data_IF_806193228422
#
_entry.id   IF_806193228422
#
_cell.length_a   1.000
_cell.length_b   1.000
_cell.length_c   1.000
_cell.angle_alpha   90.00
_cell.angle_beta   90.00
_cell.angle_gamma   90.00
#
_symmetry.space_group_name_H-M   'P 1'
#
loop_
_entity.id
_entity.type
_entity.pdbx_description
1 polymer ?
#
# COMPACT_ATOMS: atom_id res chain seq x y z
N UNK A 1 -26.30 31.05 -71.02
CA UNK A 1 -26.24 29.48 -70.42
C UNK A 1 -25.24 29.40 -69.75
N UNK A 2 -25.30 29.45 -67.84
CA UNK A 2 -24.50 29.55 -67.38
C UNK A 2 -24.29 27.50 -66.36
N UNK A 3 -23.43 27.11 -66.64
CA UNK A 3 -22.87 25.95 -65.71
C UNK A 3 -23.10 26.13 -64.36
N UNK A 4 -23.87 24.78 -63.78
CA UNK A 4 -23.67 24.56 -62.37
C UNK A 4 -22.20 23.74 -61.87
N UNK A 5 -21.96 24.29 -61.15
CA UNK A 5 -20.62 23.37 -60.63
C UNK A 5 -21.81 22.95 -59.05
N UNK A 6 -21.16 21.25 -59.77
CA UNK A 6 -21.51 20.42 -58.55
C UNK A 6 -20.50 20.55 -57.34
N UNK A 7 -20.62 21.25 -55.71
CA UNK A 7 -19.56 20.85 -54.43
C UNK A 7 -19.70 19.40 -54.37
N UNK A 8 -19.26 18.81 -54.36
CA UNK A 8 -19.14 17.46 -53.47
C UNK A 8 -18.80 18.14 -52.36
N UNK A 9 -20.01 17.66 -51.27
CA UNK A 9 -19.84 17.75 -49.55
C UNK A 9 -18.80 17.16 -48.87
N UNK A 10 -18.05 17.30 -48.54
CA UNK A 10 -17.10 16.14 -47.90
C UNK A 10 -18.15 16.26 -46.50
N UNK A 11 -17.79 14.45 -46.14
CA UNK A 11 -18.77 14.08 -45.17
C UNK A 11 -17.32 14.47 -43.75
N UNK A 12 -18.42 14.91 -42.73
CA UNK A 12 -17.40 15.09 -41.80
C UNK A 12 -17.10 14.40 -41.15
N UNK A 13 -15.60 14.60 -41.10
CA UNK A 13 -14.51 13.76 -40.48
C UNK A 13 -15.42 13.72 -39.03
N UNK A 14 -15.14 12.46 -38.15
CA UNK A 14 -15.80 12.12 -36.91
C UNK A 14 -14.47 12.82 -35.87
N UNK A 15 -15.01 13.09 -34.91
CA UNK A 15 -14.05 13.75 -34.06
C UNK A 15 -13.63 12.38 -33.30
N UNK A 16 -11.98 12.54 -32.77
CA UNK A 16 -11.60 11.14 -32.60
C UNK A 16 -12.19 10.96 -31.18
N UNK A 17 -12.11 9.54 -30.65
CA UNK A 17 -12.99 8.83 -29.67
C UNK A 17 -12.35 9.43 -28.42
N UNK A 18 -12.63 9.84 -27.22
CA UNK A 18 -12.38 10.23 -25.97
C UNK A 18 -10.89 9.03 -25.28
N UNK A 19 -9.63 9.85 -25.10
CA UNK A 19 -8.66 8.86 -24.63
C UNK A 19 -9.92 7.78 -23.61
N UNK A 20 -8.81 6.59 -23.80
CA UNK A 20 -9.25 5.86 -22.57
C UNK A 20 -9.85 6.23 -21.06
N UNK A 21 -10.28 5.37 -20.24
CA UNK A 21 -10.90 6.25 -18.90
C UNK A 21 -9.13 5.73 -18.34
N UNK A 22 -8.08 6.54 -17.40
CA UNK A 22 -7.10 6.39 -16.76
C UNK A 22 -7.36 5.08 -15.99
N UNK A 23 -6.54 4.03 -16.06
CA UNK A 23 -6.86 3.00 -15.66
C UNK A 23 -6.17 3.59 -14.42
N UNK A 24 -7.46 3.29 -13.26
CA UNK A 24 -7.25 3.29 -11.41
C UNK A 24 -6.35 2.50 -10.96
N UNK A 25 -5.19 2.33 -11.13
CA UNK A 25 -4.07 1.31 -10.24
C UNK A 25 -4.27 1.47 -9.10
N UNK A 26 -4.34 0.43 -8.26
CA UNK A 26 -4.32 0.57 -6.38
C UNK A 26 -3.14 1.29 -6.41
N UNK A 27 -3.00 1.99 -5.42
CA UNK A 27 -1.37 2.13 -4.41
C UNK A 27 -0.91 1.26 -3.71
N UNK A 28 -1.81 0.41 -3.29
CA UNK A 28 -1.38 -0.74 -1.99
C UNK A 28 0.24 -1.43 -2.81
N UNK A 29 0.91 -2.05 -1.91
CA UNK A 29 2.10 -2.34 -2.21
C UNK A 29 2.04 -3.50 -2.86
N UNK A 30 0.87 -4.36 -2.26
CA UNK A 30 0.91 -5.50 -2.78
C UNK A 30 0.36 -6.10 -4.43
N UNK A 31 -0.03 -4.77 -4.93
CA UNK A 31 -0.82 -4.65 -6.37
C UNK A 31 0.59 -3.75 -7.10
N UNK A 32 1.45 -3.60 -6.70
CA UNK A 32 2.39 -3.21 -7.60
C UNK A 32 3.85 -4.57 -7.69
N UNK A 33 4.40 -3.67 -9.13
CA UNK A 33 5.39 -4.55 -8.92
C UNK A 33 6.97 -3.68 -9.51
N UNK A 34 8.28 -4.38 -10.18
CA UNK A 34 9.28 -3.64 -10.41
C UNK A 34 9.69 -2.81 -10.13
N UNK A 35 10.45 -0.98 -10.27
CA UNK A 35 10.39 -0.05 -9.90
C UNK A 35 8.89 0.60 -8.95
N UNK A 36 7.97 0.21 -9.61
CA UNK A 36 6.90 0.94 -8.53
C UNK A 36 6.41 0.12 -7.13
N UNK A 37 7.37 -0.87 -6.75
CA UNK A 37 7.27 -1.45 -5.14
C UNK A 37 8.27 -0.96 -4.73
N UNK A 38 9.53 -1.09 -5.36
CA UNK A 38 10.98 -0.84 -5.04
C UNK A 38 10.61 1.13 -4.44
N UNK A 39 10.18 1.58 -4.78
CA UNK A 39 9.89 3.07 -4.62
C UNK A 39 9.11 3.35 -3.32
N UNK A 40 7.98 2.24 -3.51
CA UNK A 40 6.73 2.55 -2.17
C UNK A 40 7.52 1.93 -1.24
N UNK A 41 8.08 0.57 -1.20
CA UNK A 41 9.05 0.38 -0.07
C UNK A 41 10.05 0.74 0.61
N UNK A 42 10.63 2.05 -0.34
CA UNK A 42 11.76 2.79 0.00
C UNK A 42 10.79 3.75 0.68
N UNK A 43 10.08 4.44 0.02
CA UNK A 43 8.91 5.38 0.84
C UNK A 43 8.10 5.27 2.14
N UNK A 44 8.16 3.76 2.24
CA UNK A 44 7.62 3.39 3.61
C UNK A 44 8.53 3.16 4.29
N UNK A 45 9.94 2.48 3.80
CA UNK A 45 10.72 2.32 5.15
C UNK A 45 11.01 3.64 5.79
N UNK A 46 11.31 4.63 5.05
CA UNK A 46 11.64 6.22 5.37
C UNK A 46 10.69 6.10 6.77
N UNK A 47 8.93 6.09 6.40
CA UNK A 47 8.50 6.58 7.08
C UNK A 47 8.14 5.60 8.83
N UNK A 48 8.83 4.22 8.43
CA UNK A 48 8.67 3.56 9.32
C UNK A 48 10.20 3.94 10.40
N UNK A 49 11.14 4.17 9.85
CA UNK A 49 12.68 4.59 10.60
C UNK A 49 12.01 5.73 11.35
N UNK A 50 11.76 7.38 10.61
CA UNK A 50 11.87 7.86 11.10
C UNK A 50 10.46 9.22 11.31
N UNK A 51 9.50 7.76 11.45
CA UNK A 51 8.27 8.35 12.55
C UNK A 51 7.46 7.27 13.12
N UNK A 52 7.16 6.06 12.77
CA UNK A 52 6.16 5.25 12.75
C UNK A 52 6.91 4.67 14.34
N UNK A 53 8.34 4.50 14.25
CA UNK A 53 9.23 3.66 15.34
C UNK A 53 9.20 4.35 16.69
N UNK A 54 10.15 5.79 15.91
CA UNK A 54 10.55 6.75 17.26
C UNK A 54 9.35 7.24 17.78
N UNK A 55 8.10 7.40 17.64
CA UNK A 55 6.84 7.91 18.31
C UNK A 55 5.79 6.72 18.95
N UNK A 56 5.77 5.86 17.92
CA UNK A 56 4.93 4.49 18.39
C UNK A 56 5.36 3.21 18.86
N UNK A 57 6.66 3.34 18.34
CA UNK A 57 7.57 2.03 18.48
C UNK A 57 7.42 1.05 20.18
N UNK A 58 7.55 1.88 21.01
CA UNK A 58 7.85 1.12 22.52
C UNK A 58 8.82 0.47 22.60
N UNK A 59 9.01 -0.34 23.85
CA UNK A 59 10.22 -1.10 23.86
C UNK A 59 9.72 -2.38 23.10
N UNK A 60 10.70 -3.09 22.95
CA UNK A 60 11.35 -4.37 22.38
C UNK A 60 11.11 -5.40 23.62
N UNK A 61 10.17 -6.70 23.61
CA UNK A 61 10.33 -7.55 24.72
C UNK A 61 9.96 -8.85 23.71
N UNK A 62 9.76 -9.45 24.11
CA UNK A 62 9.52 -11.36 23.90
C UNK A 62 8.09 -11.62 23.63
N UNK A 63 7.35 -10.22 24.76
CA UNK A 63 6.03 -10.23 24.07
C UNK A 63 5.20 -9.40 23.32
N UNK A 64 5.80 -8.49 22.69
CA UNK A 64 5.98 -7.38 21.77
C UNK A 64 7.21 -7.25 20.80
N UNK A 65 7.27 -8.11 20.01
CA UNK A 65 8.24 -8.29 19.22
C UNK A 65 8.46 -6.96 18.17
N UNK A 66 9.57 -6.94 17.74
CA UNK A 66 9.74 -6.32 16.41
C UNK A 66 11.03 -6.90 15.21
N UNK A 67 10.54 -7.43 14.35
CA UNK A 67 11.93 -7.48 13.65
C UNK A 67 12.47 -6.78 12.91
N UNK A 68 14.13 -5.95 12.72
CA UNK A 68 15.18 -5.20 11.98
C UNK A 68 14.76 -5.64 10.72
N UNK A 69 14.43 -6.58 10.63
CA UNK A 69 13.99 -7.06 8.47
C UNK A 69 12.85 -7.12 8.64
N UNK A 70 11.52 -6.67 8.82
CA UNK A 70 10.47 -5.84 8.77
C UNK A 70 9.89 -6.52 7.50
N UNK A 71 11.06 -5.67 5.97
CA UNK A 71 10.88 -5.43 5.06
C UNK A 71 10.38 -7.23 4.12
N UNK A 72 11.16 -8.07 5.03
CA UNK A 72 11.11 -9.30 4.47
C UNK A 72 10.12 -9.91 5.18
N UNK A 73 9.12 -9.49 5.98
CA UNK A 73 7.67 -10.34 5.77
C UNK A 73 6.52 -9.46 5.04
N UNK A 74 6.18 -10.34 4.42
CA UNK A 74 5.08 -9.56 3.20
C UNK A 74 4.05 -9.18 3.85
N UNK A 75 3.51 -10.24 5.53
CA UNK A 75 2.62 -9.51 5.82
C UNK A 75 2.95 -8.16 6.60
N UNK A 76 3.82 -8.17 7.25
CA UNK A 76 4.41 -6.89 7.82
C UNK A 76 4.28 -5.76 6.85
N UNK A 77 4.87 -5.77 5.48
CA UNK A 77 4.95 -5.03 4.67
C UNK A 77 3.29 -4.13 4.48
N UNK A 78 2.40 -5.53 4.27
CA UNK A 78 1.28 -5.36 3.28
C UNK A 78 0.70 -4.29 4.94
N UNK A 79 0.44 -4.61 6.23
CA UNK A 79 0.15 -4.20 7.28
C UNK A 79 0.66 -2.52 7.51
N UNK A 80 1.85 -2.38 7.25
CA UNK A 80 2.70 -1.07 7.36
C UNK A 80 2.03 0.09 6.51
N UNK A 81 2.35 -0.70 5.17
CA UNK A 81 1.91 0.46 3.90
C UNK A 81 0.17 0.42 4.23
N UNK A 82 -0.86 -0.34 4.24
CA UNK A 82 -1.97 -0.13 4.98
C UNK A 82 -2.29 1.47 5.19
N UNK A 83 -1.08 1.06 7.12
CA UNK A 83 -1.25 2.05 8.21
C UNK A 83 -0.68 3.67 7.14
N UNK A 84 0.48 3.44 6.36
CA UNK A 84 0.79 4.53 6.30
C UNK A 84 -0.15 4.89 5.39
N UNK A 85 -0.55 4.30 4.51
CA UNK A 85 -2.05 4.91 3.63
C UNK A 85 -3.01 6.13 4.07
N UNK A 86 -3.25 5.17 4.93
CA UNK A 86 -4.16 5.49 6.32
C UNK A 86 -3.97 7.03 6.95
N UNK A 87 -2.67 6.60 7.14
CA UNK A 87 -1.51 8.01 7.54
C UNK A 87 -1.60 9.39 7.09
N UNK A 88 -1.32 8.75 5.75
CA UNK A 88 -1.43 10.07 4.25
C UNK A 88 -3.12 10.57 4.21
N UNK A 89 -4.15 10.02 4.54
CA UNK A 89 -5.43 10.08 3.84
C UNK A 89 -5.61 11.33 5.26
N UNK A 90 -5.43 10.53 6.71
CA UNK A 90 -6.46 11.22 7.60
C UNK A 90 -5.40 12.41 8.51
N UNK A 91 -4.17 12.45 7.83
CA UNK A 91 -3.61 13.41 8.94
C UNK A 91 -2.94 14.38 7.64
N UNK A 92 -3.37 14.52 6.62
CA UNK A 92 -2.74 15.19 5.23
C UNK A 92 -3.80 16.23 5.73
N UNK A 93 -3.49 17.48 4.76
CA UNK A 93 -4.36 18.33 4.45
C UNK A 93 -5.66 18.36 4.40
N UNK A 94 -6.69 17.32 3.85
CA UNK A 94 -7.84 16.92 3.82
C UNK A 94 -8.33 16.45 5.37
N UNK A 95 -7.66 15.48 6.28
CA UNK A 95 -8.06 14.73 6.95
C UNK A 95 -9.45 15.43 8.53
N UNK A 96 -8.88 16.75 8.28
CA UNK A 96 -9.92 17.67 9.18
C UNK A 96 -9.51 17.42 10.63
N UNK A 97 -9.52 17.85 11.38
CA UNK A 97 -8.87 18.30 12.61
C UNK A 97 -9.17 16.83 13.63
N UNK A 98 -9.92 16.13 13.49
CA UNK A 98 -10.39 15.22 14.11
C UNK A 98 -9.26 13.69 13.15
N UNK A 99 -8.65 13.67 12.37
CA UNK A 99 -8.62 12.94 11.17
C UNK A 99 -7.12 11.86 12.16
N UNK A 100 -6.26 12.76 12.63
CA UNK A 100 -5.36 12.08 13.55
C UNK A 100 -5.79 11.06 14.82
N UNK A 101 -6.74 11.45 15.01
CA UNK A 101 -7.39 10.85 16.50
C UNK A 101 -8.12 9.48 15.66
N UNK A 102 -9.21 9.78 14.86
CA UNK A 102 -9.15 8.55 13.84
C UNK A 102 -8.46 7.84 13.33
N UNK A 103 -7.04 8.08 12.75
CA UNK A 103 -6.26 7.54 12.41
C UNK A 103 -5.23 6.36 13.73
N UNK A 104 -5.05 6.96 14.97
CA UNK A 104 -4.89 6.47 16.23
C UNK A 104 -5.93 5.20 16.30
N UNK A 105 -7.05 5.51 16.49
CA UNK A 105 -8.25 4.43 16.52
C UNK A 105 -8.53 3.41 15.82
N UNK A 106 -8.93 3.64 14.53
CA UNK A 106 -9.18 2.91 13.57
C UNK A 106 -7.74 2.09 12.65
N UNK A 107 -6.63 2.41 12.54
CA UNK A 107 -6.01 1.95 12.26
C UNK A 107 -4.07 1.70 12.70
N UNK A 108 -3.77 2.29 14.33
CA UNK A 108 -2.67 2.57 14.19
C UNK A 108 -2.38 1.43 14.82
N UNK A 109 -3.89 1.45 16.19
CA UNK A 109 -3.48 0.87 17.55
C UNK A 109 -4.10 -0.98 17.31
N UNK A 110 -4.77 -1.06 16.38
CA UNK A 110 -4.83 -2.75 15.84
C UNK A 110 -4.12 -2.96 14.93
N UNK A 111 -3.15 -2.35 13.89
CA UNK A 111 -2.10 -2.68 12.94
C UNK A 111 -0.58 -2.90 14.03
N UNK A 112 -0.41 -2.09 14.97
CA UNK A 112 0.67 -2.30 16.02
C UNK A 112 0.25 -3.25 17.00
N UNK A 113 -0.96 -3.56 17.47
CA UNK A 113 -1.02 -4.47 17.87
C UNK A 113 -1.12 -6.05 16.92
N UNK A 114 -1.52 -6.04 15.87
CA UNK A 114 -0.82 -7.67 15.49
C UNK A 114 0.34 -7.47 14.93
N UNK A 115 1.10 -6.74 14.70
CA UNK A 115 2.81 -6.75 14.15
C UNK A 115 2.94 -7.14 15.64
N UNK A 116 3.22 -6.20 16.94
CA UNK A 116 3.82 -6.79 18.34
C UNK A 116 3.33 -7.83 18.45
N UNK A 117 2.24 -8.64 18.28
CA UNK A 117 1.66 -9.62 18.64
C UNK A 117 3.12 -10.76 18.82
N UNK A 118 3.07 -11.72 19.76
CA UNK A 118 4.40 -12.65 20.07
C UNK A 118 3.78 -14.12 18.88
N UNK A 119 2.25 -13.65 18.63
CA UNK A 119 2.37 -15.00 17.85
C UNK A 119 1.86 -14.58 16.04
N UNK A 120 2.31 -12.92 16.00
CA UNK A 120 1.81 -12.43 14.69
C UNK A 120 3.22 -12.42 13.64
N UNK A 121 3.29 -11.64 12.86
CA UNK A 121 4.02 -11.95 11.96
C UNK A 121 5.70 -11.56 12.06
N UNK A 122 6.00 -11.09 13.25
CA UNK A 122 7.26 -10.96 13.98
C UNK A 122 7.46 -12.53 14.68
N UNK A 123 6.47 -13.21 15.12
CA UNK A 123 6.63 -14.57 15.94
C UNK A 123 7.94 -14.88 15.62
N UNK A 124 8.55 -15.13 16.65
CA UNK A 124 10.39 -16.01 16.77
C UNK A 124 11.83 -14.97 16.51
N UNK A 125 10.98 -13.50 16.08
CA UNK A 125 12.20 -12.62 15.63
C UNK A 125 12.40 -12.02 17.55
N UNK A 126 13.43 -11.65 17.32
CA UNK A 126 14.59 -11.17 19.05
C UNK A 126 15.15 -10.09 18.19
N UNK A 127 15.54 -9.04 19.46
CA UNK A 127 16.35 -8.20 19.33
C UNK A 127 17.53 -8.53 18.45
N UNK A 128 17.89 -7.92 17.23
CA UNK A 128 18.55 -8.47 16.14
C UNK A 128 18.82 -9.73 15.67
N UNK A 129 17.53 -10.01 15.35
CA UNK A 129 17.69 -11.53 14.87
C UNK A 129 16.48 -11.56 14.25
N UNK A 130 16.51 -11.88 12.57
CA UNK A 130 15.70 -12.41 12.36
C UNK A 130 15.36 -13.75 11.90
N UNK A 131 14.14 -14.14 11.65
CA UNK A 131 12.98 -15.23 11.21
C UNK A 131 12.54 -15.82 10.20
N UNK A 132 12.92 -16.20 9.07
CA UNK A 132 12.46 -16.73 8.20
C UNK A 132 10.65 -17.62 8.34
N UNK A 133 9.96 -17.04 7.27
CA UNK A 133 8.44 -17.38 7.69
C UNK A 133 8.10 -18.13 6.67
N UNK A 134 7.76 -19.49 6.36
CA UNK A 134 7.52 -20.24 5.85
C UNK A 134 5.75 -20.27 5.74
N UNK A 135 5.27 -19.99 4.08
CA UNK A 135 3.78 -19.50 4.03
C UNK A 135 3.29 -20.93 4.20
N UNK A 136 2.24 -21.40 4.88
CA UNK A 136 1.16 -22.00 5.29
C UNK A 136 1.05 -22.73 3.96
N UNK A 137 0.91 -24.12 3.29
CA UNK A 137 0.53 -25.22 2.51
C UNK A 137 -0.89 -24.71 1.95
N UNK A 138 -1.23 -25.14 0.82
CA UNK A 138 -2.22 -24.82 0.45
C UNK A 138 -2.80 -25.79 -0.89
N UNK A 139 -3.42 -26.74 -0.72
CA UNK A 139 -4.11 -27.40 -1.61
C UNK A 139 -4.22 -26.92 -3.03
N UNK A 140 -3.99 -27.45 -4.07
CA UNK A 140 -4.48 -27.15 -5.38
C UNK A 140 -5.66 -27.21 -5.58
N UNK A 141 -6.38 -25.94 -5.42
CA UNK A 141 -7.53 -25.68 -5.51
C UNK A 141 -8.03 -26.25 -7.62
N UNK A 142 -6.71 -26.25 -8.70
CA UNK A 142 -7.37 -26.37 -9.43
C UNK A 142 -6.86 -27.88 -10.09
N UNK A 143 -6.11 -28.99 -9.36
CA UNK A 143 -6.16 -29.88 -9.49
C UNK A 143 -7.58 -30.89 -9.35
N UNK A 144 -8.58 -30.49 -9.30
CA UNK A 144 -9.90 -31.10 -8.60
C UNK A 144 -10.76 -31.53 -10.81
#
# INVERSE_FOLDING_TARGET
>A
MTEAVVHVDRAPELPPPPPPPPVLRSPFIVHLDGDEYDAALAGLAVWVEHLLLPIYGREVTSRAPWCPRWWEHAEAVALLHGLWLAWQELTGVGGGLSGPASWHRDHLNPVMSSLRDPAGPFAGCKPGVHRDKESPEVEDYFAG
#
